data_IF_656111570854
#
_entry.id   IF_656111570854
#
_cell.length_a   1.000
_cell.length_b   1.000
_cell.length_c   1.000
_cell.angle_alpha   90.00
_cell.angle_beta   90.00
_cell.angle_gamma   90.00
#
_symmetry.space_group_name_H-M   'P 1'
#
loop_
_entity.id
_entity.type
_entity.pdbx_description
1 polymer ?
#
# COMPACT_ATOMS: atom_id res chain seq x y z
N UNK A 1 36.22 6.85 28.07
CA UNK A 1 35.23 7.56 27.70
C UNK A 1 35.36 8.27 26.75
N UNK A 2 34.26 7.85 25.48
CA UNK A 2 34.92 8.96 24.34
C UNK A 2 33.22 8.55 23.34
N UNK A 3 32.55 9.76 23.75
CA UNK A 3 31.50 9.87 23.04
C UNK A 3 31.02 9.38 21.72
N UNK A 4 29.48 8.35 22.15
CA UNK A 4 28.96 8.11 20.89
C UNK A 4 28.12 9.11 20.11
N UNK A 5 28.72 9.24 18.65
CA UNK A 5 28.25 10.13 17.81
C UNK A 5 26.96 10.05 17.58
N UNK A 6 26.10 10.42 18.21
CA UNK A 6 24.12 10.40 17.55
C UNK A 6 24.18 11.86 16.66
N UNK A 7 24.24 10.94 15.67
CA UNK A 7 23.98 12.03 14.34
C UNK A 7 22.16 12.88 14.21
N UNK A 8 22.50 14.15 15.23
CA UNK A 8 21.18 14.71 14.90
C UNK A 8 20.58 15.08 13.82
N UNK A 9 19.75 14.35 13.08
CA UNK A 9 19.12 14.94 11.64
C UNK A 9 18.66 16.04 11.99
N UNK A 10 18.87 17.02 11.07
CA UNK A 10 18.63 18.13 10.47
C UNK A 10 16.68 18.17 10.25
N UNK A 11 16.64 19.58 10.88
CA UNK A 11 14.94 19.45 10.82
C UNK A 11 14.36 19.07 9.90
N UNK A 12 14.94 19.10 8.19
CA UNK A 12 14.69 18.86 7.47
C UNK A 12 14.90 17.56 6.92
N UNK A 13 15.86 16.98 7.15
CA UNK A 13 15.55 15.43 7.32
C UNK A 13 14.93 14.68 8.18
N UNK A 14 14.47 15.14 9.41
CA UNK A 14 13.32 14.81 10.18
C UNK A 14 11.74 14.87 9.47
N UNK A 15 11.36 16.42 8.80
CA UNK A 15 10.23 16.47 8.06
C UNK A 15 10.05 15.09 7.13
N UNK A 16 11.68 15.26 6.37
CA UNK A 16 11.68 13.97 5.14
C UNK A 16 11.25 12.70 5.64
N UNK A 17 12.32 12.04 6.50
CA UNK A 17 11.83 11.24 7.36
C UNK A 17 10.40 10.80 7.21
N UNK A 18 9.83 11.64 8.07
CA UNK A 18 8.17 12.01 8.98
C UNK A 18 6.82 11.74 7.67
N UNK A 19 7.78 12.87 6.67
CA UNK A 19 6.94 12.18 5.13
C UNK A 19 6.91 10.98 4.70
N UNK A 20 8.27 10.23 4.43
CA UNK A 20 8.26 9.04 4.17
C UNK A 20 7.91 7.97 5.40
N UNK A 21 7.95 8.08 6.37
CA UNK A 21 6.74 7.27 7.32
C UNK A 21 5.51 8.02 7.59
N UNK A 22 4.83 8.72 7.08
CA UNK A 22 3.32 9.04 7.08
C UNK A 22 2.67 7.66 6.67
N UNK A 23 1.61 7.68 7.67
CA UNK A 23 0.58 6.32 7.56
C UNK A 23 0.23 6.00 6.10
N UNK A 24 0.25 6.81 5.26
CA UNK A 24 -0.11 6.34 3.63
C UNK A 24 1.05 5.43 3.14
N UNK A 25 2.22 5.54 3.75
CA UNK A 25 3.67 4.89 2.90
C UNK A 25 3.90 3.01 3.44
N UNK A 26 3.24 3.01 4.70
CA UNK A 26 4.00 1.73 5.10
C UNK A 26 2.47 0.93 4.77
N UNK A 27 3.99 -0.40 4.38
CA UNK A 27 2.72 -1.81 4.48
C UNK A 27 1.77 -2.38 5.06
N UNK A 28 1.63 -1.89 6.47
CA UNK A 28 0.93 -1.97 7.43
C UNK A 28 -0.63 -1.49 7.47
N UNK A 29 -0.72 -0.32 6.82
CA UNK A 29 -1.64 0.61 6.99
C UNK A 29 -1.77 1.37 5.22
N UNK A 30 -1.56 0.68 3.97
CA UNK A 30 -1.67 0.92 3.30
C UNK A 30 -1.05 -0.51 2.40
N UNK A 31 -2.84 -1.38 2.17
CA UNK A 31 -2.39 -2.71 1.36
C UNK A 31 -2.29 -2.58 -0.08
N UNK A 32 -2.62 -0.98 -0.76
CA UNK A 32 -2.14 -1.24 -1.96
C UNK A 32 -0.97 -0.23 -2.22
N UNK A 33 0.05 -0.26 -1.17
CA UNK A 33 1.46 0.79 -1.64
C UNK A 33 2.09 0.19 -2.84
N UNK A 34 2.06 -0.84 -3.04
CA UNK A 34 2.78 -1.34 -4.43
C UNK A 34 1.88 -0.87 -5.57
N UNK A 35 0.52 -0.57 -5.86
CA UNK A 35 -0.11 -0.60 -6.81
C UNK A 35 -0.01 1.55 -7.40
N UNK A 36 0.18 1.56 -5.80
CA UNK A 36 0.01 3.19 -5.68
C UNK A 36 1.44 3.53 -6.39
N UNK A 37 2.35 3.38 -5.88
CA UNK A 37 3.40 3.61 -6.14
C UNK A 37 3.66 3.06 -7.82
N UNK A 38 3.77 2.21 -8.08
CA UNK A 38 3.46 1.63 -9.90
C UNK A 38 2.34 3.07 -10.36
N UNK A 39 1.35 3.49 -10.03
CA UNK A 39 0.60 4.53 -10.49
C UNK A 39 1.23 5.68 -10.83
N UNK A 40 1.98 6.14 -9.59
CA UNK A 40 2.80 7.59 -9.27
C UNK A 40 3.94 7.43 -10.37
N UNK A 41 4.31 6.60 -10.52
CA UNK A 41 5.78 6.61 -11.33
C UNK A 41 5.26 6.39 -12.62
N UNK A 42 4.05 5.95 -13.06
CA UNK A 42 3.64 5.78 -14.70
C UNK A 42 3.49 7.55 -14.98
N UNK A 43 2.88 8.23 -13.66
CA UNK A 43 2.40 9.53 -13.88
C UNK A 43 3.65 10.10 -14.22
N UNK A 44 4.98 10.05 -13.00
CA UNK A 44 6.07 10.52 -13.70
C UNK A 44 6.23 10.89 -14.69
N UNK A 45 6.52 8.99 -15.31
CA UNK A 45 7.38 8.79 -16.38
C UNK A 45 6.76 9.07 -18.17
N UNK A 46 5.61 9.47 -17.81
CA UNK A 46 4.72 9.52 -18.61
C UNK A 46 4.66 11.19 -18.83
N UNK A 47 5.14 12.17 -18.15
CA UNK A 47 5.09 13.66 -18.26
C UNK A 47 3.29 13.72 -17.81
N UNK A 48 2.74 13.37 -16.85
CA UNK A 48 1.56 12.75 -16.47
C UNK A 48 0.07 12.97 -17.06
N UNK A 49 0.95 12.45 -18.27
CA UNK A 49 -0.46 11.51 -19.30
C UNK A 49 -1.37 10.64 -18.78
N UNK A 50 -2.34 10.63 -18.11
CA UNK A 50 -3.67 9.92 -17.32
C UNK A 50 -3.83 8.54 -18.22
N UNK A 51 -3.64 8.88 -19.44
CA UNK A 51 -4.36 7.75 -20.56
C UNK A 51 -3.46 6.45 -20.23
N UNK A 52 -2.00 7.36 -20.56
CA UNK A 52 -1.07 5.95 -20.72
C UNK A 52 -0.97 5.37 -19.63
N UNK A 53 -1.73 5.50 -18.04
CA UNK A 53 -1.27 5.04 -17.10
C UNK A 53 -2.79 4.26 -16.60
N UNK A 54 -3.82 4.50 -17.18
CA UNK A 54 -4.92 3.78 -17.16
C UNK A 54 -4.75 2.29 -15.81
N UNK A 55 -4.18 1.33 -17.07
CA UNK A 55 -3.92 -0.16 -16.18
C UNK A 55 -3.51 0.34 -14.71
N UNK A 56 -2.71 0.93 -14.66
CA UNK A 56 -1.72 1.22 -13.01
C UNK A 56 -2.89 1.85 -12.16
N UNK A 57 -3.97 2.79 -12.82
CA UNK A 57 -5.21 3.12 -12.03
C UNK A 57 -5.92 2.15 -11.54
N UNK A 58 -6.69 1.23 -13.14
CA UNK A 58 -7.17 0.19 -12.53
C UNK A 58 -6.70 -1.00 -11.62
N UNK A 59 -5.27 -1.25 -11.73
CA UNK A 59 -4.84 -2.20 -10.49
C UNK A 59 -5.25 -1.53 -9.44
N UNK A 60 -4.85 0.06 -9.24
CA UNK A 60 -5.21 0.75 -7.63
C UNK A 60 -6.16 0.69 -7.15
N UNK A 61 -7.23 1.24 -8.19
CA UNK A 61 -8.83 0.66 -8.00
C UNK A 61 -9.07 -0.84 -7.69
N UNK A 62 -8.89 -1.67 -8.53
CA UNK A 62 -9.09 -3.21 -7.94
C UNK A 62 -8.35 -3.92 -6.39
N UNK A 63 -7.06 -3.14 -6.30
CA UNK A 63 -6.39 -3.87 -5.13
C UNK A 63 -7.40 -2.86 -3.60
N UNK A 64 -7.61 -2.04 -4.15
CA UNK A 64 -8.42 -1.28 -2.92
C UNK A 64 -10.34 -2.09 -2.49
N UNK A 65 -10.56 -2.22 -3.92
CA UNK A 65 -12.10 -2.99 -3.78
C UNK A 65 -11.80 -4.73 -3.66
N UNK A 66 -10.72 -5.21 -3.52
CA UNK A 66 -10.54 -6.41 -3.13
C UNK A 66 -10.32 -5.90 -1.65
N UNK A 67 -9.64 -5.21 -0.96
CA UNK A 67 -9.31 -4.93 0.81
C UNK A 67 -10.53 -4.63 1.30
N UNK A 68 -11.47 -3.98 0.50
CA UNK A 68 -12.83 -3.94 1.02
C UNK A 68 -13.95 -4.98 1.17
N UNK A 69 -13.77 -5.89 0.44
CA UNK A 69 -14.73 -6.94 0.38
C UNK A 69 -13.64 -7.64 1.42
N UNK A 70 -12.35 -7.90 1.41
CA UNK A 70 -11.41 -8.90 2.88
C UNK A 70 -12.14 -7.82 4.08
N UNK A 71 -12.43 -6.63 4.04
CA UNK A 71 -12.87 -6.18 5.57
C UNK A 71 -14.22 -6.17 5.54
N UNK A 72 -15.30 -6.23 4.59
CA UNK A 72 -16.73 -6.41 4.63
C UNK A 72 -16.72 -7.83 5.55
N UNK A 73 -16.02 -9.10 4.76
CA UNK A 73 -15.87 -10.39 5.12
C UNK A 73 -16.05 -10.95 6.33
N UNK A 74 -14.62 -10.42 6.62
CA UNK A 74 -14.21 -10.81 8.19
C UNK A 74 -15.02 -9.70 9.13
N UNK A 75 -15.76 -8.21 8.86
CA UNK A 75 -16.37 -7.98 9.70
C UNK A 75 -18.02 -8.65 9.77
N UNK A 76 -18.53 -9.65 8.70
CA UNK A 76 -19.81 -10.34 9.00
C UNK A 76 -19.58 -11.39 9.55
N UNK A 77 -18.03 -12.09 9.68
CA UNK A 77 -17.83 -13.17 10.38
C UNK A 77 -17.59 -12.66 12.35
N UNK A 78 -17.38 -11.36 12.06
CA UNK A 78 -16.60 -11.39 13.82
C UNK A 78 -15.29 -11.50 13.56
N UNK A 79 -14.09 -11.25 12.96
CA UNK A 79 -12.95 -11.89 12.70
C UNK A 79 -12.19 -10.40 13.08
N UNK A 80 -11.42 -10.41 14.16
CA UNK A 80 -10.53 -8.76 14.49
C UNK A 80 -9.22 -9.52 14.50
N UNK A 81 -8.41 -8.70 13.96
CA UNK A 81 -8.62 -7.17 12.89
C UNK A 81 -9.54 -6.94 11.94
N UNK A 82 -10.18 -6.40 11.67
CA UNK A 82 -11.05 -6.36 10.34
C UNK A 82 -9.96 -6.30 9.28
N UNK A 83 -9.14 -5.49 9.33
CA UNK A 83 -8.08 -5.57 8.41
C UNK A 83 -6.79 -6.61 8.68
N UNK A 84 -6.42 -7.29 7.52
CA UNK A 84 -5.77 -8.79 8.24
C UNK A 84 -4.00 -8.25 8.27
N UNK A 85 -3.64 -8.68 9.09
CA UNK A 85 -2.13 -8.47 9.46
C UNK A 85 -1.50 -8.68 8.00
N UNK A 86 0.25 -8.15 8.04
CA UNK A 86 0.98 -8.30 6.75
C UNK A 86 1.04 -10.05 6.19
N UNK A 87 1.44 -10.54 7.45
CA UNK A 87 1.85 -11.54 7.44
C UNK A 87 0.69 -12.84 6.77
N UNK A 88 -0.70 -12.09 6.95
CA UNK A 88 -1.77 -13.11 6.29
C UNK A 88 -2.21 -12.93 4.73
N UNK A 89 -1.47 -11.61 4.43
CA UNK A 89 -2.00 -10.82 2.93
C UNK A 89 -1.79 -11.88 1.62
N UNK A 90 -0.51 -12.23 1.89
CA UNK A 90 -0.40 -13.07 0.47
C UNK A 90 -1.57 -14.03 0.67
N UNK A 91 -1.57 -14.83 1.29
CA UNK A 91 -2.60 -16.51 1.35
C UNK A 91 -3.66 -15.84 1.11
N UNK A 92 -4.21 -14.54 1.75
CA UNK A 92 -5.99 -13.76 1.10
C UNK A 92 -5.51 -13.37 -0.09
N UNK A 93 -4.30 -13.11 -0.87
CA UNK A 93 -4.76 -12.68 -2.17
C UNK A 93 -4.33 -13.78 -2.96
N UNK A 94 -3.84 -15.01 -2.67
CA UNK A 94 -3.72 -16.11 -3.44
C UNK A 94 -5.04 -16.59 -3.20
N UNK A 95 -5.63 -17.07 -2.18
CA UNK A 95 -6.71 -17.63 -2.09
C UNK A 95 -7.81 -16.78 -3.07
N UNK A 96 -7.95 -15.60 -3.03
CA UNK A 96 -8.91 -14.72 -3.83
C UNK A 96 -8.72 -14.33 -5.10
N UNK A 97 -7.56 -14.98 -5.95
CA UNK A 97 -7.16 -14.69 -6.96
C UNK A 97 -8.50 -16.20 -7.37
N UNK A 98 -8.29 -17.02 -7.25
CA UNK A 98 -9.37 -18.04 -7.82
C UNK A 98 -10.38 -17.47 -7.78
N UNK A 99 -11.10 -16.57 -7.23
CA UNK A 99 -12.71 -16.36 -6.96
C UNK A 99 -13.14 -15.12 -7.48
N UNK A 100 -11.49 -13.81 -8.21
CA UNK A 100 -11.55 -12.67 -8.77
C UNK A 100 -10.98 -12.60 -9.58
N UNK A 101 -11.44 -12.80 -10.88
CA UNK A 101 -10.59 -12.76 -11.86
C UNK A 101 -10.04 -11.57 -12.59
N UNK A 102 -10.41 -10.30 -11.85
CA UNK A 102 -10.03 -8.96 -11.56
C UNK A 102 -8.93 -8.34 -10.64
N UNK A 103 -8.77 -9.51 -9.69
CA UNK A 103 -7.35 -9.22 -8.89
C UNK A 103 -6.30 -8.82 -9.53
N UNK A 104 -5.81 -7.15 -9.05
CA UNK A 104 -5.04 -7.12 -9.68
C UNK A 104 -3.34 -8.13 -9.98
N UNK A 105 -2.34 -8.07 -10.10
CA UNK A 105 -1.07 -8.80 -9.91
C UNK A 105 -0.28 -8.27 -8.99
#
# INVERSE_FOLDING_TARGET
MSELDERVLSPKEIREKKILATRQNSHEKNTCLREQEASLKCMHDSGYDRDACSKYFQNYRNCRDFWNHVIKDRRRNGIKPYLPPVSERPALRKQYKDFMPWLPD
#
